data_IF_626950317942
#
_entry.id   IF_626950317942
#
_cell.length_a   1.000
_cell.length_b   1.000
_cell.length_c   1.000
_cell.angle_alpha   90.00
_cell.angle_beta   90.00
_cell.angle_gamma   90.00
#
_symmetry.space_group_name_H-M   'P 1'
#
loop_
_entity.id
_entity.type
_entity.pdbx_description
1 polymer ?
#
# COMPACT_ATOMS: atom_id res chain seq x y z
N UNK A 1 10.34 7.17 -10.54
CA UNK A 1 9.62 5.89 -10.81
C UNK A 1 9.68 4.61 -9.86
N UNK A 2 8.78 4.29 -9.42
CA UNK A 2 8.60 3.70 -8.21
C UNK A 2 7.24 1.85 -8.81
N UNK A 3 7.88 1.07 -8.13
CA UNK A 3 6.96 -0.47 -7.91
C UNK A 3 5.99 -0.73 -7.47
N UNK A 4 4.52 -0.18 -7.69
CA UNK A 4 3.63 -0.02 -7.04
C UNK A 4 2.40 -1.13 -6.72
N UNK A 5 2.46 -2.26 -5.85
CA UNK A 5 1.19 -3.50 -5.54
C UNK A 5 -0.03 -2.91 -5.22
N UNK A 6 -1.23 -2.67 -5.83
CA UNK A 6 -2.62 -2.30 -6.00
C UNK A 6 -3.27 -3.72 -5.22
N UNK A 7 -3.91 -3.79 -4.34
CA UNK A 7 -4.99 -4.82 -3.97
C UNK A 7 -6.10 -4.93 -3.43
N UNK A 8 -7.50 -5.15 -4.76
CA UNK A 8 -8.55 -4.07 -4.36
C UNK A 8 -9.34 -5.39 -4.91
N UNK A 9 -10.00 -5.54 -4.66
CA UNK A 9 -11.18 -6.66 -4.98
C UNK A 9 -11.98 -6.13 -5.90
N UNK A 10 -11.94 -4.79 -6.26
CA UNK A 10 -13.41 -4.05 -7.35
C UNK A 10 -12.22 -3.60 -8.55
N UNK A 11 -12.33 -4.43 -9.37
CA UNK A 11 -11.76 -4.16 -10.49
C UNK A 11 -11.66 -2.50 -10.96
N UNK A 12 -12.93 -1.97 -11.24
CA UNK A 12 -12.84 -0.25 -11.62
C UNK A 12 -12.20 0.88 -10.71
N UNK A 13 -12.02 0.55 -8.86
CA UNK A 13 -10.72 0.70 -8.17
C UNK A 13 -9.12 0.51 -8.77
N UNK A 14 -9.02 -0.73 -9.24
CA UNK A 14 -7.58 -0.95 -9.50
C UNK A 14 -7.20 -0.14 -10.89
N UNK A 15 -8.32 -0.34 -11.69
CA UNK A 15 -8.15 0.63 -13.05
C UNK A 15 -7.87 2.10 -12.81
N UNK A 16 -8.70 2.51 -11.77
CA UNK A 16 -8.36 3.87 -11.91
C UNK A 16 -7.46 4.58 -10.85
N UNK A 17 -6.82 3.50 -10.24
CA UNK A 17 -5.40 3.53 -9.19
C UNK A 17 -4.46 3.24 -10.32
N UNK A 18 -4.41 2.80 -10.98
CA UNK A 18 -3.50 1.95 -12.01
C UNK A 18 -3.26 3.39 -12.99
N UNK A 19 -4.29 3.50 -13.61
CA UNK A 19 -4.04 5.22 -14.13
C UNK A 19 -3.85 6.16 -13.52
N UNK A 20 -4.07 6.89 -12.76
CA UNK A 20 -3.87 7.86 -11.94
C UNK A 20 -2.28 7.41 -11.48
N UNK A 21 -1.25 6.26 -11.54
CA UNK A 21 0.27 6.19 -11.05
C UNK A 21 0.78 5.85 -12.41
N UNK A 22 0.45 5.23 -13.10
CA UNK A 22 0.72 5.14 -14.57
C UNK A 22 1.26 6.26 -14.71
N UNK A 23 0.13 7.59 -15.18
CA UNK A 23 0.02 8.71 -15.80
C UNK A 23 1.77 9.49 -15.23
N UNK A 24 1.85 8.92 -13.66
CA UNK A 24 3.12 9.36 -12.79
C UNK A 24 4.12 8.88 -13.16
N UNK A 25 3.94 8.05 -14.06
CA UNK A 25 5.51 7.01 -14.64
C UNK A 25 5.60 5.74 -13.30
N UNK A 26 5.13 5.50 -12.79
CA UNK A 26 5.09 4.58 -11.94
C UNK A 26 4.96 3.08 -12.60
N UNK A 27 5.58 2.35 -12.32
CA UNK A 27 4.64 0.69 -12.69
C UNK A 27 3.84 -0.06 -11.49
N UNK A 28 2.76 -0.58 -12.43
CA UNK A 28 1.40 -0.85 -11.23
C UNK A 28 1.69 -2.51 -11.34
N UNK A 29 1.35 -3.11 -10.79
CA UNK A 29 0.86 -4.05 -10.53
C UNK A 29 -0.45 -4.36 -9.48
N UNK A 30 -1.17 -5.59 -9.74
CA UNK A 30 -2.54 -5.65 -9.29
C UNK A 30 -2.75 -6.93 -8.56
N UNK A 31 -3.57 -6.86 -7.83
CA UNK A 31 -3.63 -8.51 -6.98
C UNK A 31 -5.65 -8.06 -6.55
N UNK A 32 -6.37 -9.02 -7.03
CA UNK A 32 -7.66 -9.16 -6.71
C UNK A 32 -7.99 -9.25 -5.44
N UNK A 33 -7.62 -9.90 -4.39
CA UNK A 33 -7.57 -10.54 -3.39
C UNK A 33 -6.62 -10.15 -2.43
N UNK A 34 -6.64 -10.14 -1.00
CA UNK A 34 -5.52 -9.94 0.13
C UNK A 34 -4.49 -11.66 -0.17
N UNK A 35 -4.76 -12.80 -0.28
CA UNK A 35 -3.96 -13.51 -0.70
C UNK A 35 -3.44 -13.13 -1.96
N UNK A 36 -3.85 -13.31 -3.03
CA UNK A 36 -3.04 -13.04 -4.34
C UNK A 36 -1.70 -11.76 -3.57
N UNK A 37 -2.38 -10.76 -3.30
CA UNK A 37 -1.63 -9.49 -2.58
C UNK A 37 -0.34 -9.92 -2.02
N UNK A 38 -0.64 -10.78 -0.68
CA UNK A 38 0.21 -11.03 0.13
C UNK A 38 1.31 -11.88 -0.69
N UNK A 39 0.81 -12.97 -1.37
CA UNK A 39 2.44 -13.46 -2.24
C UNK A 39 2.89 -13.03 -3.29
N UNK A 40 2.34 -11.78 -4.17
CA UNK A 40 3.24 -10.68 -4.61
C UNK A 40 4.03 -10.26 -3.77
N UNK A 41 3.67 -9.80 -2.54
CA UNK A 41 4.30 -8.92 -2.31
C UNK A 41 5.37 -9.47 -1.57
N UNK A 42 5.05 -10.97 -0.46
CA UNK A 42 6.30 -11.74 -0.33
C UNK A 42 7.42 -11.94 -1.49
N UNK A 43 7.00 -11.69 -2.67
CA UNK A 43 8.06 -11.70 -3.86
C UNK A 43 8.80 -10.89 -3.96
N UNK A 44 8.25 -9.60 -2.91
CA UNK A 44 9.43 -8.31 -2.99
C UNK A 44 9.22 -7.47 -4.47
N UNK A 45 10.17 -6.42 -4.04
CA UNK A 45 10.26 -5.59 -5.39
C UNK A 45 9.60 -3.91 -5.49
N UNK A 46 8.24 -4.06 -4.59
CA UNK A 46 7.70 -3.17 -4.56
C UNK A 46 7.98 -1.93 -3.66
N UNK A 47 7.97 -0.80 -3.98
CA UNK A 47 8.26 0.51 -3.14
C UNK A 47 7.23 0.97 -2.29
N UNK A 48 5.85 0.81 -2.88
CA UNK A 48 4.50 1.16 -2.20
C UNK A 48 3.35 -0.25 -2.23
N UNK A 49 3.06 -0.38 -1.47
CA UNK A 49 1.71 -0.79 -1.34
C UNK A 49 0.17 -0.14 -1.75
N UNK A 50 -0.27 -0.30 -1.79
CA UNK A 50 -2.25 0.28 -1.86
C UNK A 50 -2.87 -0.96 -1.72
N UNK A 51 -3.85 -1.03 -0.51
CA UNK A 51 -4.67 -2.28 -0.25
C UNK A 51 -5.67 -1.96 0.20
N UNK A 52 -6.81 -2.57 0.08
CA UNK A 52 -8.07 -2.07 0.44
C UNK A 52 -8.52 -2.77 2.06
N UNK A 53 -9.15 -2.49 2.57
CA UNK A 53 -9.49 -3.36 3.87
C UNK A 53 -10.21 -4.56 4.03
N UNK A 54 -11.71 -3.90 3.06
CA UNK A 54 -12.83 -4.96 2.88
C UNK A 54 -12.35 -5.90 1.81
N UNK A 55 -12.13 -6.85 1.93
CA UNK A 55 -11.67 -7.91 0.63
C UNK A 55 -11.91 -9.45 0.95
N UNK A 56 -12.67 -10.70 0.00
CA UNK A 56 -12.41 -11.55 0.44
C UNK A 56 -11.17 -12.34 0.68
N UNK A 57 -11.32 -13.73 0.58
CA UNK A 57 -10.33 -14.76 1.37
C UNK A 57 -9.37 -14.22 2.45
N UNK A 58 -8.35 -12.77 2.23
CA UNK A 58 -8.20 -12.31 3.09
C UNK A 58 -8.19 -10.78 3.38
N UNK A 59 -8.52 -10.40 4.50
CA UNK A 59 -8.92 -8.98 4.04
C UNK A 59 -7.81 -7.94 4.99
N UNK A 60 -8.02 -6.75 4.50
CA UNK A 60 -6.30 -5.77 4.35
C UNK A 60 -5.62 -5.68 6.18
N UNK A 61 -6.53 -5.62 6.68
CA UNK A 61 -6.03 -5.67 7.92
C UNK A 61 -5.02 -6.60 7.97
N UNK A 62 -5.30 -8.23 7.92
CA UNK A 62 -4.43 -9.35 7.97
C UNK A 62 -3.92 -9.49 7.02
N UNK A 63 -3.89 -8.90 5.54
CA UNK A 63 -3.10 -8.81 5.24
C UNK A 63 -1.68 -7.75 5.57
N UNK A 64 -1.82 -6.64 6.64
CA UNK A 64 -0.79 -5.64 6.60
C UNK A 64 -0.13 -6.55 7.49
N UNK A 65 -1.06 -7.32 8.67
CA UNK A 65 -0.34 -7.58 9.76
C UNK A 65 0.67 -8.73 9.00
N UNK A 66 0.29 -9.88 8.34
CA UNK A 66 1.06 -10.83 7.54
C UNK A 66 2.76 -10.15 6.75
N UNK A 67 1.80 -9.28 6.20
CA UNK A 67 3.15 -8.09 4.96
C UNK A 67 4.21 -7.75 6.12
N UNK A 68 3.79 -7.23 7.52
CA UNK A 68 4.80 -6.33 8.53
C UNK A 68 5.88 -7.76 8.97
N UNK A 69 5.16 -8.27 9.51
CA UNK A 69 5.74 -9.61 9.71
C UNK A 69 6.91 -10.46 8.80
N UNK A 70 6.76 -10.29 7.55
CA UNK A 70 7.41 -10.53 6.84
C UNK A 70 8.56 -10.19 6.24
N UNK A 71 8.18 -8.86 5.92
CA UNK A 71 9.02 -7.26 5.74
C UNK A 71 8.32 -6.08 6.21
N UNK A 72 8.73 -5.31 7.14
CA UNK A 72 8.23 -4.17 7.62
C UNK A 72 8.57 -3.12 7.29
N UNK A 73 9.44 -3.10 6.25
CA UNK A 73 9.99 -1.29 5.77
C UNK A 73 9.28 -1.30 4.49
N UNK A 74 8.11 -1.79 4.01
CA UNK A 74 7.52 -1.39 2.92
C UNK A 74 6.16 -0.75 2.92
N UNK A 75 6.19 0.45 2.93
CA UNK A 75 4.72 1.29 3.40
C UNK A 75 3.75 1.02 2.74
N UNK A 76 2.68 0.42 3.38
CA UNK A 76 1.34 0.61 2.98
C UNK A 76 0.56 1.54 2.97
N UNK A 77 -0.20 1.69 1.90
CA UNK A 77 -1.56 2.62 2.23
C UNK A 77 -2.68 1.96 2.14
N UNK A 78 -3.74 2.16 3.30
CA UNK A 78 -4.46 1.23 3.30
C UNK A 78 -5.83 2.05 2.19
N UNK A 79 -7.19 1.53 2.05
CA UNK A 79 -7.92 2.30 1.56
C UNK A 79 -9.50 2.00 1.95
N UNK A 80 -9.85 2.68 2.18
CA UNK A 80 -11.65 1.60 2.71
C UNK A 80 -12.53 2.60 2.56
N UNK A 81 -13.62 1.95 1.63
CA UNK A 81 -15.44 2.80 1.64
C UNK A 81 -15.72 2.89 3.04
N UNK A 82 -15.65 1.67 3.96
CA UNK A 82 -16.25 2.11 4.93
C UNK A 82 -15.70 2.23 6.38
N UNK A 83 -14.45 3.23 6.08
CA UNK A 83 -13.60 3.57 7.32
C UNK A 83 -13.99 4.39 8.40
N UNK A 84 -13.48 3.48 9.68
CA UNK A 84 -14.01 4.45 10.63
C UNK A 84 -12.68 5.46 11.39
N UNK A 85 -12.65 6.20 12.38
CA UNK A 85 -11.82 6.69 12.94
C UNK A 85 -11.48 5.62 13.92
N UNK A 86 -11.66 4.60 14.45
CA UNK A 86 -11.15 3.20 14.98
C UNK A 86 -10.43 2.81 13.72
N UNK A 87 -10.78 2.14 12.76
CA UNK A 87 -10.05 1.57 12.00
C UNK A 87 -9.47 1.78 11.31
N UNK A 88 -9.09 3.54 10.93
CA UNK A 88 -7.98 4.15 10.66
C UNK A 88 -6.41 4.16 11.89
N UNK A 89 -7.23 4.21 13.22
CA UNK A 89 -6.67 3.85 14.13
C UNK A 89 -5.55 2.63 14.08
N UNK A 90 -6.70 1.54 14.07
CA UNK A 90 -6.14 -0.01 14.28
C UNK A 90 -5.23 -0.14 13.12
N UNK A 91 -5.60 0.43 11.81
CA UNK A 91 -4.69 0.08 10.52
C UNK A 91 -3.19 0.57 10.71
N UNK A 92 -3.24 2.16 11.46
CA UNK A 92 -1.99 2.51 11.80
C UNK A 92 -0.94 1.83 12.89
N UNK A 93 -1.74 1.47 13.81
CA UNK A 93 -0.73 0.65 14.67
C UNK A 93 -0.10 -0.64 14.42
N UNK A 94 -0.85 -1.26 13.48
CA UNK A 94 -0.81 -2.43 12.51
C UNK A 94 0.59 -2.59 11.71
N UNK A 95 0.84 -1.11 11.74
CA UNK A 95 2.19 -0.26 11.02
C UNK A 95 1.76 0.02 9.50
N UNK A 96 0.51 0.45 8.64
CA UNK A 96 0.16 1.10 7.75
C UNK A 96 1.02 2.80 7.71
N UNK A 97 1.68 2.97 7.08
CA UNK A 97 1.81 4.25 6.85
C UNK A 97 0.85 4.97 6.82
N UNK A 98 0.05 5.37 6.15
CA UNK A 98 -1.44 5.66 5.88
C UNK A 98 -2.58 5.46 5.68
N UNK A 99 -3.71 5.79 5.60
CA UNK A 99 -5.02 5.43 5.31
C UNK A 99 -5.91 6.57 4.65
N UNK A 100 -5.90 6.30 3.20
CA UNK A 100 -7.17 7.10 3.08
C UNK A 100 -8.69 6.09 2.36
N UNK A 101 -9.72 6.87 2.94
CA UNK A 101 -11.51 7.08 2.46
C UNK A 101 -11.45 7.01 1.11
N UNK A 102 -11.92 6.32 0.52
CA UNK A 102 -12.95 6.08 -0.63
C UNK A 102 -13.96 6.84 -0.95
N UNK A 103 -14.56 7.64 -1.95
CA UNK A 103 -13.62 7.59 -2.80
C UNK A 103 -12.56 8.89 -2.83
N UNK A 104 -11.32 8.11 -3.63
CA UNK A 104 -9.99 8.48 -3.30
C UNK A 104 -9.84 9.79 -4.49
N UNK A 105 -9.13 10.25 -3.74
CA UNK A 105 -9.18 11.94 -4.40
C UNK A 105 -7.76 11.38 -5.00
N UNK A 106 -7.57 11.92 -6.20
CA UNK A 106 -5.90 11.89 -7.05
C UNK A 106 -4.94 12.68 -6.39
N UNK A 107 -5.40 13.83 -5.90
CA UNK A 107 -4.46 14.67 -5.25
C UNK A 107 -4.03 13.67 -3.88
N UNK A 108 -4.89 13.32 -3.23
CA UNK A 108 -4.70 12.57 -1.89
C UNK A 108 -3.85 11.40 -2.04
N UNK A 109 -4.22 10.35 -3.30
CA UNK A 109 -3.49 9.22 -3.25
C UNK A 109 -2.10 9.86 -3.60
N UNK A 110 -1.53 10.80 -4.65
CA UNK A 110 -0.35 10.97 -5.17
C UNK A 110 0.43 11.90 -4.04
N UNK A 111 0.21 12.57 -2.96
CA UNK A 111 0.94 12.97 -2.13
C UNK A 111 0.92 11.85 -0.85
N UNK A 112 0.59 10.95 -0.59
CA UNK A 112 0.51 9.60 0.24
C UNK A 112 1.49 9.20 -0.49
N UNK A 113 1.55 8.42 -1.74
CA UNK A 113 2.74 7.61 -2.47
C UNK A 113 3.43 8.51 -2.38
N UNK A 114 3.94 9.59 -2.76
CA UNK A 114 5.24 10.26 -2.33
C UNK A 114 5.94 10.50 -1.32
N UNK A 115 4.94 10.91 0.01
CA UNK A 115 5.26 10.46 1.45
C UNK A 115 5.61 9.43 1.78
N UNK A 116 5.41 7.94 0.94
CA UNK A 116 5.41 6.86 0.92
C UNK A 116 7.09 6.30 0.59
N UNK A 117 7.20 6.84 -0.76
CA UNK A 117 8.17 6.68 -1.34
C UNK A 117 9.82 7.57 -0.49
N UNK A 118 9.51 8.78 -0.49
CA UNK A 118 10.27 9.67 0.48
C UNK A 118 10.70 8.72 1.46
N UNK A 119 9.87 7.94 2.37
CA UNK A 119 9.76 7.80 3.86
C UNK A 119 11.18 6.45 3.23
N UNK A 120 10.96 5.62 2.45
CA UNK A 120 11.32 4.70 2.01
C UNK A 120 12.66 4.88 1.75
N UNK A 121 13.02 6.22 0.50
CA UNK A 121 14.23 6.28 0.53
C UNK A 121 15.12 6.74 2.00
N UNK A 122 14.58 7.58 2.86
CA UNK A 122 15.11 7.73 3.73
C UNK A 122 15.57 6.73 4.91
N UNK A 123 15.03 5.61 4.93
CA UNK A 123 15.10 4.52 5.50
C UNK A 123 16.34 3.99 5.18
N UNK A 124 16.35 3.40 3.81
CA UNK A 124 17.60 2.94 2.74
C UNK A 124 18.89 3.93 2.78
N UNK A 125 18.92 5.12 2.99
CA UNK A 125 20.03 6.02 3.35
C UNK A 125 20.34 5.54 4.84
N UNK A 126 19.30 5.78 5.83
CA UNK A 126 20.06 5.81 7.00
C UNK A 126 20.19 3.96 6.88
N UNK A 127 20.05 3.10 6.22
CA UNK A 127 21.24 1.72 6.59
C UNK A 127 22.19 1.26 6.06
N UNK A 128 22.63 1.87 4.64
CA UNK A 128 23.88 2.27 4.17
C UNK A 128 24.48 2.97 4.97
N UNK A 129 24.29 3.89 5.90
CA UNK A 129 25.04 4.98 7.10
C UNK A 129 25.47 4.10 7.58
N UNK A 130 24.84 3.15 8.44
CA UNK A 130 24.97 1.89 9.37
C UNK A 130 25.68 1.11 9.32
N UNK A 131 26.01 0.76 8.04
CA UNK A 131 26.97 -0.15 7.68
C UNK A 131 28.44 0.12 7.31
N UNK A 132 28.15 1.17 7.53
CA UNK A 132 29.71 2.15 7.37
C UNK A 132 30.25 2.16 9.09
#
# INVERSE_FOLDING_TARGET
>A
MAKILVVDDEKAIRNALRDILEHEKHTVEEAEDGAAGLEKAKKGGFDVVLCDIKMPKLDGLEFLQKLMAHNDEVPVIMISGHGTIDTAVDALKKGAFDFIEKPPNISRILVAVRNALDRGNLMQETKTLRQK
#
